data_IF_397799851123
#
_entry.id   IF_397799851123
#
_cell.length_a   1.000
_cell.length_b   1.000
_cell.length_c   1.000
_cell.angle_alpha   90.00
_cell.angle_beta   90.00
_cell.angle_gamma   90.00
#
_symmetry.space_group_name_H-M   'P 1'
#
loop_
_entity.id
_entity.type
_entity.pdbx_description
1 polymer ?
#
# COMPACT_ATOMS: atom_id res chain seq x y z
N UNK A 1 -7.19 4.54 4.89
CA UNK A 1 -6.63 3.98 6.13
C UNK A 1 -7.49 3.09 6.85
N UNK A 2 -7.51 1.57 6.33
CA UNK A 2 -7.40 -0.03 6.84
C UNK A 2 -6.97 0.60 8.09
N UNK A 3 -5.80 0.79 8.44
CA UNK A 3 -4.74 0.79 9.92
C UNK A 3 -5.84 1.40 11.12
N UNK A 4 -6.57 2.64 10.12
CA UNK A 4 -7.36 3.54 11.36
C UNK A 4 -8.21 3.40 11.59
N UNK A 5 -8.84 3.27 10.70
CA UNK A 5 -10.66 2.66 10.91
C UNK A 5 -11.10 1.71 12.14
N UNK A 6 -12.39 1.19 11.54
CA UNK A 6 -12.80 0.01 12.61
C UNK A 6 -12.99 -1.21 11.57
N UNK A 7 -11.92 -2.10 12.29
CA UNK A 7 -11.79 -3.48 11.43
C UNK A 7 -12.56 -4.75 12.21
N UNK A 8 -13.40 -5.19 11.04
CA UNK A 8 -14.22 -6.66 11.95
C UNK A 8 -12.65 -7.59 11.92
N UNK A 9 -13.20 -8.62 12.73
CA UNK A 9 -12.08 -9.35 13.26
C UNK A 9 -11.95 -10.49 12.57
N UNK A 10 -11.06 -10.74 12.03
CA UNK A 10 -10.30 -11.44 10.92
C UNK A 10 -10.72 -11.27 9.41
N UNK A 11 -11.20 -9.96 9.16
CA UNK A 11 -11.32 -9.01 7.98
C UNK A 11 -9.47 -8.69 7.45
N UNK A 12 -8.47 -9.20 7.63
CA UNK A 12 -7.63 -9.36 7.67
C UNK A 12 -6.79 -10.41 7.86
N UNK A 13 -5.83 -10.81 6.85
CA UNK A 13 -4.87 -12.18 7.11
C UNK A 13 -3.52 -11.37 7.99
N UNK A 14 -3.21 -12.37 8.79
CA UNK A 14 -1.86 -11.57 9.49
C UNK A 14 -0.78 -11.32 8.83
N UNK A 15 -0.73 -11.93 7.18
CA UNK A 15 0.50 -11.57 6.25
C UNK A 15 0.23 -10.67 5.89
N UNK A 16 -1.06 -9.50 5.14
CA UNK A 16 -1.48 -8.75 5.11
C UNK A 16 -1.26 -7.58 6.03
N UNK A 17 -1.27 -7.78 7.13
CA UNK A 17 -1.02 -6.89 8.44
C UNK A 17 0.41 -6.52 8.09
N UNK A 18 1.18 -8.00 8.39
CA UNK A 18 2.99 -7.68 8.54
C UNK A 18 3.28 -6.93 7.18
N UNK A 19 2.83 -7.26 6.22
CA UNK A 19 3.10 -6.36 4.88
C UNK A 19 3.02 -5.34 4.60
N UNK A 20 2.06 -5.10 4.90
CA UNK A 20 1.46 -3.40 5.06
C UNK A 20 2.60 -2.58 6.13
N UNK A 21 2.46 -2.95 7.22
CA UNK A 21 3.34 -2.57 8.77
C UNK A 21 4.61 -2.27 8.09
N UNK A 22 5.67 -3.68 7.66
CA UNK A 22 6.68 -3.75 7.34
C UNK A 22 6.40 -2.45 5.79
N UNK A 23 5.76 -2.42 5.08
CA UNK A 23 5.73 -1.28 3.64
C UNK A 23 5.89 0.32 4.29
N UNK A 24 4.82 0.25 5.11
CA UNK A 24 4.68 1.37 5.69
C UNK A 24 6.16 2.28 6.72
N UNK A 25 6.65 0.97 6.88
CA UNK A 25 7.51 1.33 8.31
C UNK A 25 8.91 1.72 7.31
N UNK A 26 9.65 1.07 5.94
CA UNK A 26 10.34 1.20 5.03
C UNK A 26 10.58 2.50 4.87
N UNK A 27 8.53 2.74 3.99
CA UNK A 27 8.33 3.70 3.18
C UNK A 27 8.98 5.38 4.24
N UNK A 28 8.90 5.18 5.76
CA UNK A 28 9.12 6.30 6.81
C UNK A 28 10.86 5.52 7.01
N UNK A 29 11.46 5.00 7.12
CA UNK A 29 12.83 4.84 7.18
C UNK A 29 13.71 5.39 5.92
N UNK A 30 12.92 5.03 4.75
CA UNK A 30 13.78 5.83 3.56
C UNK A 30 13.18 6.97 2.57
N UNK A 31 12.11 6.98 2.92
CA UNK A 31 11.59 8.64 2.44
C UNK A 31 10.95 9.17 3.74
N UNK A 32 11.28 9.04 4.77
CA UNK A 32 10.69 10.33 5.46
C UNK A 32 9.26 10.20 5.41
N UNK A 33 8.79 9.39 5.54
CA UNK A 33 6.91 9.56 5.15
C UNK A 33 6.07 8.56 5.71
N UNK A 34 5.48 9.41 6.75
CA UNK A 34 4.57 8.86 7.78
C UNK A 34 2.67 8.48 6.44
N UNK A 35 3.03 7.03 6.05
CA UNK A 35 1.33 6.43 5.90
C UNK A 35 1.50 5.33 6.89
N UNK A 36 -0.13 4.77 7.01
CA UNK A 36 -0.51 3.92 8.07
C UNK A 36 -1.18 3.04 6.92
N UNK A 37 -1.53 3.05 5.86
CA UNK A 37 -2.18 1.96 5.07
C UNK A 37 -1.26 1.77 3.80
N UNK A 38 -0.80 0.46 2.77
CA UNK A 38 -0.99 0.59 1.15
C UNK A 38 -2.60 0.21 1.24
N UNK A 39 -3.76 1.11 1.19
CA UNK A 39 -4.73 1.06 0.78
C UNK A 39 -5.24 0.68 -0.36
N UNK A 40 -6.29 -0.15 -1.11
CA UNK A 40 -6.42 -0.06 -2.47
C UNK A 40 -7.16 0.93 -3.60
N UNK A 41 -7.97 1.41 -2.37
CA UNK A 41 -8.62 2.76 -3.23
C UNK A 41 -7.08 4.08 -2.51
N UNK A 42 -7.55 4.80 -3.72
CA UNK A 42 -6.87 6.37 -3.62
C UNK A 42 -7.85 6.84 -4.58
N UNK A 43 -8.04 7.88 -4.48
CA UNK A 43 -8.49 9.13 -5.11
C UNK A 43 -6.79 10.43 -5.32
N UNK A 44 -7.24 10.47 -6.46
CA UNK A 44 -6.19 11.63 -7.02
C UNK A 44 -6.76 12.66 -8.14
N UNK A 45 -6.67 13.78 -8.24
CA UNK A 45 -6.71 14.60 -9.82
C UNK A 45 -5.57 13.87 -10.73
N UNK A 46 -6.66 13.80 -11.89
CA UNK A 46 -6.18 13.30 -12.95
C UNK A 46 -4.76 14.18 -12.99
N UNK A 47 -4.36 15.25 -13.57
CA UNK A 47 -3.28 16.28 -14.35
C UNK A 47 -2.23 15.67 -12.81
N UNK A 48 -2.63 15.29 -11.46
CA UNK A 48 -1.42 14.74 -10.65
C UNK A 48 -0.76 13.39 -10.60
N UNK A 49 -2.14 12.54 -11.14
CA UNK A 49 -1.98 11.10 -11.78
C UNK A 49 -0.82 11.10 -12.77
N UNK A 50 -0.97 11.87 -14.19
CA UNK A 50 0.07 12.07 -15.47
C UNK A 50 1.19 12.57 -14.79
N UNK A 51 1.55 13.33 -13.78
CA UNK A 51 2.70 14.17 -12.98
C UNK A 51 3.42 12.61 -12.25
N UNK A 52 2.69 11.69 -11.34
CA UNK A 52 3.45 10.67 -11.11
C UNK A 52 3.98 9.77 -12.15
N UNK A 53 3.73 9.92 -13.47
CA UNK A 53 4.48 9.11 -14.71
C UNK A 53 4.80 7.49 -13.92
N UNK A 54 3.33 6.83 -13.67
CA UNK A 54 3.25 5.71 -12.80
C UNK A 54 3.96 4.26 -13.81
N UNK A 55 4.74 3.42 -13.33
CA UNK A 55 5.17 2.71 -14.18
C UNK A 55 5.06 1.01 -13.81
N UNK A 56 4.95 0.53 -12.45
CA UNK A 56 4.57 -0.67 -12.57
C UNK A 56 3.14 -0.78 -12.27
N UNK A 57 2.53 -1.97 -12.43
CA UNK A 57 1.79 -2.69 -13.37
C UNK A 57 0.83 -3.44 -12.81
N UNK A 58 1.77 -3.65 -11.32
CA UNK A 58 1.22 -5.18 -10.97
C UNK A 58 1.11 -4.94 -9.32
N UNK A 59 2.20 -5.48 -8.04
CA UNK A 59 2.43 -5.09 -6.73
C UNK A 59 2.84 -3.80 -6.25
N UNK A 60 3.98 -2.98 -6.97
CA UNK A 60 4.84 -2.25 -6.64
C UNK A 60 3.90 -0.47 -6.84
N UNK A 61 3.07 -0.56 -7.50
CA UNK A 61 2.52 0.56 -8.14
C UNK A 61 1.87 1.46 -6.57
N UNK A 62 1.40 0.34 -5.16
CA UNK A 62 0.86 0.93 -4.46
C UNK A 62 2.06 1.47 -3.80
N UNK A 63 3.10 1.73 -3.69
CA UNK A 63 4.76 1.95 -3.07
C UNK A 63 4.84 3.42 -4.10
N UNK A 64 5.09 2.79 -5.66
CA UNK A 64 5.11 3.83 -6.31
C UNK A 64 4.61 4.83 -6.09
N UNK A 65 3.63 4.66 -6.56
CA UNK A 65 2.53 6.15 -6.05
C UNK A 65 2.75 6.84 -4.66
N UNK A 66 2.76 6.16 -3.63
CA UNK A 66 3.03 7.31 -2.53
C UNK A 66 4.34 7.75 -2.34
N UNK A 67 5.36 7.14 -3.00
CA UNK A 67 6.71 7.05 -2.98
C UNK A 67 7.27 8.82 -3.87
N UNK A 68 5.82 8.27 -5.03
CA UNK A 68 6.50 9.76 -5.87
C UNK A 68 5.78 10.83 -5.54
N UNK A 69 4.19 10.39 -4.65
CA UNK A 69 3.64 11.75 -4.53
C UNK A 69 4.47 12.74 -3.83
N UNK A 70 4.82 11.78 -2.63
CA UNK A 70 5.78 12.66 -1.67
C UNK A 70 7.17 13.29 -1.62
N UNK A 71 7.89 12.83 -3.49
CA UNK A 71 9.17 13.32 -3.70
C UNK A 71 8.61 14.40 -4.54
N UNK A 72 7.53 14.08 -4.99
CA UNK A 72 6.26 15.77 -5.83
C UNK A 72 6.28 16.44 -4.65
N UNK A 73 6.25 16.39 -3.54
CA UNK A 73 5.58 17.16 -2.45
C UNK A 73 4.05 17.11 -2.49
N UNK A 74 3.21 16.16 -3.37
CA UNK A 74 2.09 16.49 -2.66
C UNK A 74 1.31 16.03 -1.73
N UNK A 75 0.57 17.19 -1.37
CA UNK A 75 -0.52 16.91 -0.18
C UNK A 75 -1.07 15.44 -0.16
N UNK A 76 -1.07 14.90 1.49
CA UNK A 76 -1.75 13.13 1.09
C UNK A 76 -2.46 13.31 2.46
N UNK A 77 -3.78 12.61 2.43
CA UNK A 77 -4.09 12.58 3.51
C UNK A 77 -4.78 11.33 3.43
N UNK A 78 -5.05 10.30 4.94
CA UNK A 78 -5.55 9.25 4.40
C UNK A 78 -6.54 9.14 5.36
N UNK A 79 -8.05 8.71 4.57
CA UNK A 79 -9.26 8.93 5.73
C UNK A 79 -9.36 7.35 5.94
N UNK A 80 -9.51 8.01 7.28
CA UNK A 80 -10.33 5.99 7.99
C UNK A 80 -11.27 5.34 7.29
N UNK A 81 -10.91 4.15 6.96
CA UNK A 81 -12.13 3.55 6.96
C UNK A 81 -12.51 2.21 7.38
N UNK A 82 -13.72 1.88 7.59
CA UNK A 82 -14.59 0.46 8.23
C UNK A 82 -14.06 -0.26 7.29
N UNK A 83 -13.40 -1.53 7.80
CA UNK A 83 -12.92 -2.97 7.10
C UNK A 83 -13.92 -3.96 7.42
N UNK A 84 -14.92 -4.48 6.77
CA UNK A 84 -16.07 -5.38 7.01
C UNK A 84 -14.84 -6.66 6.29
N UNK A 85 -15.17 -8.37 7.19
CA UNK A 85 -15.00 -9.29 6.29
C UNK A 85 -15.79 -9.59 5.15
N UNK A 86 -14.80 -10.09 4.00
CA UNK A 86 -15.21 -10.43 2.65
C UNK A 86 -16.20 -11.07 2.77
N UNK A 87 -17.64 -11.17 1.87
CA UNK A 87 -17.98 -12.58 1.86
C UNK A 87 -17.30 -13.24 0.58
N UNK A 88 -16.91 -14.74 0.56
CA UNK A 88 -16.12 -15.38 -0.21
C UNK A 88 -14.67 -15.21 0.04
N UNK A 89 -13.98 -16.18 -0.68
CA UNK A 89 -12.18 -16.33 -0.27
C UNK A 89 -11.53 -15.46 -1.47
N UNK A 90 -10.00 -15.42 -1.06
CA UNK A 90 -9.19 -14.36 -1.64
C UNK A 90 -8.18 -15.32 -2.26
N UNK A 91 -8.43 -15.15 -4.08
CA UNK A 91 -7.90 -15.71 -5.04
C UNK A 91 -6.21 -15.67 -4.83
N UNK A 92 -5.81 -14.49 -3.71
CA UNK A 92 -4.09 -13.95 -3.55
C UNK A 92 -3.62 -14.03 -2.08
N UNK A 93 -4.87 -14.02 -1.38
CA UNK A 93 -4.29 -13.88 0.10
C UNK A 93 -4.40 -15.05 0.69
N UNK A 94 -5.26 -16.53 0.15
CA UNK A 94 -5.12 -17.42 0.77
C UNK A 94 -3.73 -18.48 0.35
N UNK A 95 -2.45 -17.93 0.02
CA UNK A 95 -1.49 -18.39 -0.27
C UNK A 95 -0.25 -17.93 -0.24
N UNK A 96 1.20 -18.67 0.79
CA UNK A 96 2.02 -18.15 1.30
C UNK A 96 2.87 -17.78 -0.18
N UNK A 97 3.13 -18.31 -0.91
CA UNK A 97 3.62 -17.52 -2.14
C UNK A 97 3.26 -16.66 -2.43
N UNK A 98 2.02 -15.84 -3.15
CA UNK A 98 1.08 -14.65 -3.30
C UNK A 98 1.84 -13.74 -2.32
N UNK A 99 1.81 -13.65 -1.28
CA UNK A 99 2.38 -13.14 -0.09
C UNK A 99 3.75 -12.88 0.12
N UNK A 100 4.69 -13.92 -0.16
CA UNK A 100 5.97 -13.58 -0.44
C UNK A 100 6.73 -12.97 -1.69
N UNK A 101 5.79 -13.20 -2.83
CA UNK A 101 5.65 -12.49 -4.16
C UNK A 101 5.55 -10.95 -3.95
N UNK A 102 4.56 -10.92 -3.40
CA UNK A 102 3.88 -9.17 -3.17
C UNK A 102 5.02 -8.42 -1.91
N UNK A 103 5.66 -9.06 -1.10
CA UNK A 103 6.26 -8.68 -0.35
C UNK A 103 7.57 -8.30 -0.68
N UNK A 104 8.25 -9.27 -1.89
CA UNK A 104 9.67 -8.69 -2.13
C UNK A 104 9.29 -7.94 -3.71
N UNK A 105 8.26 -7.74 -4.13
CA UNK A 105 8.19 -6.58 -5.31
C UNK A 105 8.06 -5.02 -4.90
N UNK A 106 7.63 -5.25 -2.97
CA UNK A 106 7.40 -3.80 -2.51
C UNK A 106 8.63 -3.65 -1.95
N UNK A 107 9.17 -4.49 -1.73
CA UNK A 107 10.80 -4.34 -1.25
C UNK A 107 11.65 -4.02 -2.19
N UNK A 108 11.97 -4.46 -3.57
CA UNK A 108 12.63 -4.35 -4.48
C UNK A 108 12.16 -3.13 -5.61
N UNK A 109 10.91 -3.02 -5.21
CA UNK A 109 10.51 -1.30 -5.71
C UNK A 109 10.92 -0.21 -4.89
N UNK A 110 10.36 -0.52 -3.18
CA UNK A 110 11.38 0.30 -2.74
C UNK A 110 13.00 0.66 -3.00
N UNK A 111 13.77 -0.12 -2.89
CA UNK A 111 15.13 -0.03 -2.97
C UNK A 111 15.34 0.36 -4.87
N UNK A 112 14.21 0.32 -5.87
CA UNK A 112 14.70 1.02 -7.04
C UNK A 112 14.63 2.19 -7.20
N UNK A 113 13.99 2.76 -6.16
CA UNK A 113 13.65 4.17 -5.99
C UNK A 113 14.04 4.98 -5.10
N UNK A 114 15.16 4.48 -4.56
CA UNK A 114 15.90 4.85 -3.15
C UNK A 114 16.90 5.97 -4.40
#
# INVERSE_FOLDING_TARGET
SRALGTKERGSMTPQQIFGNWLATRLLKLFYGVKFTDLGPFRAIRFNKLIELNMQDKTYGWTVEMQLKAAKLGMACVEMPVGYRKRIGFSKISGTIKGTILAGYKIITTIFRYL
#
